data_IF_717735878505
#
_entry.id   IF_717735878505
#
_cell.length_a   1.000
_cell.length_b   1.000
_cell.length_c   1.000
_cell.angle_alpha   90.00
_cell.angle_beta   90.00
_cell.angle_gamma   90.00
#
_symmetry.space_group_name_H-M   'P 1'
#
loop_
_entity.id
_entity.type
_entity.pdbx_description
1 polymer ?
#
# COMPACT_ATOMS: atom_id res chain seq x y z
N UNK A 1 -17.92 -1.26 26.37
CA UNK A 1 -17.82 0.16 27.26
C UNK A 1 -16.40 0.06 26.99
N UNK A 2 -15.74 1.35 26.74
CA UNK A 2 -14.42 1.82 26.37
C UNK A 2 -13.25 0.84 25.19
N UNK A 3 -12.66 1.38 24.75
CA UNK A 3 -11.60 2.34 24.89
C UNK A 3 -11.72 3.76 23.56
N UNK A 4 -11.85 4.68 23.88
CA UNK A 4 -12.06 5.91 23.06
C UNK A 4 -10.46 7.05 22.74
N UNK A 5 -9.97 6.35 23.36
CA UNK A 5 -8.19 6.98 23.22
C UNK A 5 -7.55 7.14 21.64
N UNK A 6 -8.60 6.99 20.92
CA UNK A 6 -8.02 7.14 19.56
C UNK A 6 -8.44 9.04 19.24
N UNK A 7 -7.54 10.07 20.11
CA UNK A 7 -6.98 11.08 19.77
C UNK A 7 -6.67 11.25 18.25
N UNK A 8 -7.40 11.61 16.70
CA UNK A 8 -6.56 12.16 15.73
C UNK A 8 -5.95 13.01 15.90
N UNK A 9 -4.92 12.61 16.54
CA UNK A 9 -3.64 13.81 16.41
C UNK A 9 -3.54 14.60 14.82
N UNK A 10 -3.67 15.78 14.63
CA UNK A 10 -3.51 16.73 13.08
C UNK A 10 -2.45 16.64 12.76
N UNK A 11 -1.82 15.52 11.76
CA UNK A 11 -0.74 16.27 10.98
C UNK A 11 -1.61 15.32 9.43
N UNK A 12 -1.83 16.34 8.63
CA UNK A 12 -1.85 16.40 7.43
C UNK A 12 -0.92 15.54 6.33
N UNK A 13 0.69 15.51 6.88
CA UNK A 13 1.64 15.09 6.48
C UNK A 13 1.94 13.73 6.87
N UNK A 14 1.46 12.58 6.62
CA UNK A 14 1.94 11.39 7.48
C UNK A 14 2.47 10.77 6.61
N UNK A 15 2.29 10.36 4.48
CA UNK A 15 2.92 9.84 4.10
C UNK A 15 4.25 9.91 3.54
N UNK A 16 4.06 11.32 2.38
CA UNK A 16 5.03 12.32 1.88
C UNK A 16 6.39 12.58 1.95
N UNK A 17 5.91 13.06 3.67
CA UNK A 17 6.89 13.50 4.81
C UNK A 17 7.77 12.28 5.47
N UNK A 18 7.34 11.24 5.59
CA UNK A 18 8.14 10.25 6.24
C UNK A 18 9.06 9.21 5.34
N UNK A 19 7.90 9.21 3.97
CA UNK A 19 9.11 9.10 2.80
C UNK A 19 10.17 9.53 2.88
N UNK A 20 9.83 11.00 2.78
CA UNK A 20 11.09 11.83 2.73
C UNK A 20 12.55 11.88 3.79
N UNK A 21 11.85 12.04 4.64
CA UNK A 21 12.86 11.63 6.14
C UNK A 21 13.33 10.42 6.24
N UNK A 22 12.51 9.18 6.32
CA UNK A 22 13.13 7.45 5.90
C UNK A 22 14.45 7.86 5.25
N UNK A 23 14.09 8.49 3.99
CA UNK A 23 15.25 8.26 2.37
C UNK A 23 16.43 9.20 2.82
N UNK A 24 16.22 10.48 3.64
CA UNK A 24 17.33 11.14 4.00
C UNK A 24 17.91 10.39 5.19
N UNK A 25 17.11 9.51 6.26
CA UNK A 25 17.87 9.03 7.18
C UNK A 25 18.81 7.99 6.36
N UNK A 26 17.59 6.43 5.51
CA UNK A 26 19.00 6.08 4.82
C UNK A 26 20.31 6.45 4.25
N UNK A 27 19.82 7.40 3.46
CA UNK A 27 21.21 7.97 2.85
C UNK A 27 22.24 8.34 3.55
N UNK A 28 21.72 8.91 4.48
CA UNK A 28 22.86 9.13 6.16
C UNK A 28 23.39 8.20 6.67
N UNK A 29 22.61 7.12 6.79
CA UNK A 29 23.25 5.62 6.88
C UNK A 29 24.39 5.06 6.54
N UNK A 30 23.52 5.03 5.11
CA UNK A 30 24.46 4.54 3.79
C UNK A 30 26.34 4.93 3.56
N UNK A 31 26.09 6.67 3.98
CA UNK A 31 26.74 7.05 3.91
C UNK A 31 28.20 7.10 4.98
N UNK A 32 27.42 6.64 6.18
CA UNK A 32 28.19 6.39 7.33
C UNK A 32 28.85 4.69 7.45
N UNK A 33 28.43 4.17 7.07
CA UNK A 33 28.62 2.70 7.16
C UNK A 33 28.86 2.04 5.60
N UNK A 34 29.29 2.90 4.51
CA UNK A 34 30.01 2.25 3.00
C UNK A 34 28.87 2.08 1.92
N UNK A 35 27.49 1.73 2.47
CA UNK A 35 26.30 1.17 2.01
C UNK A 35 25.57 0.45 2.80
N UNK A 36 24.44 0.37 2.10
CA UNK A 36 23.65 -1.00 2.75
C UNK A 36 23.37 -1.84 2.18
N UNK A 37 23.70 -3.17 3.06
CA UNK A 37 24.05 -4.34 2.52
C UNK A 37 22.65 -4.40 1.77
N UNK A 38 23.40 -5.62 0.57
CA UNK A 38 21.85 -6.56 -0.31
C UNK A 38 21.12 -7.16 1.03
N UNK A 39 19.98 -7.48 1.29
CA UNK A 39 19.48 -8.17 2.13
C UNK A 39 18.82 -7.28 3.28
N UNK A 40 19.90 -6.26 3.61
CA UNK A 40 19.84 -5.37 4.88
C UNK A 40 18.46 -4.21 4.28
N UNK A 41 17.92 -3.84 3.42
CA UNK A 41 17.54 -2.52 3.30
C UNK A 41 16.38 -2.95 3.66
N UNK A 42 15.32 -3.83 3.50
CA UNK A 42 14.39 -3.93 4.37
C UNK A 42 14.42 -3.51 6.17
N UNK A 43 15.31 -3.70 6.86
CA UNK A 43 15.63 -3.70 8.58
C UNK A 43 16.31 -2.12 8.28
N UNK A 44 17.25 -1.67 7.25
CA UNK A 44 17.60 -0.40 7.56
C UNK A 44 16.19 0.96 7.32
N UNK A 45 15.19 0.57 6.44
CA UNK A 45 13.88 1.22 5.91
C UNK A 45 13.22 0.40 7.65
N UNK A 46 13.00 -0.10 8.11
CA UNK A 46 12.42 -0.04 9.44
C UNK A 46 12.73 0.94 10.49
N UNK A 47 13.94 0.85 10.37
CA UNK A 47 14.37 1.51 11.59
C UNK A 47 14.87 3.02 11.14
N UNK A 48 14.59 3.23 9.80
CA UNK A 48 14.73 4.43 9.23
C UNK A 48 13.10 5.23 9.52
N UNK A 49 12.15 4.76 9.44
CA UNK A 49 10.60 4.93 9.78
C UNK A 49 10.49 5.10 11.02
N UNK A 50 10.61 3.94 11.86
CA UNK A 50 10.58 3.89 13.49
C UNK A 50 10.91 5.56 14.07
N UNK A 51 12.48 5.36 13.59
CA UNK A 51 13.49 6.97 14.17
C UNK A 51 12.51 8.25 13.84
N UNK A 52 11.98 7.95 12.36
CA UNK A 52 11.19 9.38 11.96
C UNK A 52 9.89 9.64 12.94
N UNK A 53 8.97 8.57 13.22
CA UNK A 53 7.78 8.45 13.71
C UNK A 53 7.92 8.45 15.29
N UNK A 54 9.08 8.02 15.69
CA UNK A 54 9.42 8.38 17.32
C UNK A 54 9.44 9.92 17.56
N UNK A 55 10.58 10.74 16.60
CA UNK A 55 10.47 12.27 16.65
C UNK A 55 9.44 13.09 16.75
N UNK A 56 8.29 12.29 16.03
CA UNK A 56 6.73 12.72 15.61
C UNK A 56 5.75 12.99 16.66
N UNK A 57 6.37 12.51 17.54
CA UNK A 57 5.48 12.35 19.05
C UNK A 57 4.19 10.95 19.02
N UNK A 58 4.42 9.95 19.90
CA UNK A 58 3.49 9.12 20.62
C UNK A 58 3.06 7.70 19.45
N UNK A 59 3.86 6.66 20.08
CA UNK A 59 3.26 5.50 19.60
C UNK A 59 1.90 5.51 19.23
N UNK A 60 1.27 5.66 17.91
CA UNK A 60 -0.01 5.70 17.59
C UNK A 60 -0.45 4.30 17.89
N UNK A 61 -0.62 3.82 18.99
CA UNK A 61 -1.23 2.42 19.15
C UNK A 61 -1.96 1.76 20.09
N UNK A 62 -2.24 2.99 21.36
CA UNK A 62 -2.96 2.31 22.48
C UNK A 62 -4.11 1.83 22.14
N UNK A 63 -4.54 0.63 22.18
CA UNK A 63 -5.94 0.18 22.33
C UNK A 63 -6.14 -0.55 20.93
N UNK A 64 -4.90 -0.83 19.45
CA UNK A 64 -5.32 -1.60 18.49
C UNK A 64 -5.72 -2.92 19.29
N UNK A 65 -7.29 -3.49 18.82
CA UNK A 65 -7.90 -4.24 19.03
C UNK A 65 -8.51 -4.57 17.32
N UNK A 66 -7.84 -5.60 16.55
CA UNK A 66 -8.61 -6.35 15.44
C UNK A 66 -10.45 -6.72 15.15
N UNK A 67 -10.85 -6.19 14.48
CA UNK A 67 -11.70 -6.62 14.20
C UNK A 67 -12.23 -7.82 13.49
N UNK A 68 -10.99 -8.10 12.76
CA UNK A 68 -10.66 -9.31 11.83
C UNK A 68 -9.50 -9.34 11.62
N UNK A 69 -9.25 -10.55 12.51
CA UNK A 69 -7.52 -11.41 12.14
C UNK A 69 -7.54 -11.97 11.09
N UNK A 70 -6.61 -11.93 10.45
CA UNK A 70 -6.14 -12.84 9.02
C UNK A 70 -6.44 -12.48 7.76
N UNK A 71 -6.81 -10.80 7.42
CA UNK A 71 -6.43 -10.50 5.77
C UNK A 71 -5.04 -11.17 5.77
N UNK A 72 -5.35 -11.58 4.43
CA UNK A 72 -3.54 -11.98 3.77
C UNK A 72 -2.66 -10.44 4.18
N UNK A 73 -2.78 -9.53 4.00
CA UNK A 73 -1.66 -8.18 4.39
C UNK A 73 -1.93 -7.95 5.88
N UNK A 74 -3.31 -7.93 5.93
CA UNK A 74 -3.56 -7.42 7.05
C UNK A 74 -4.90 -7.29 8.29
N UNK A 75 -4.32 -6.73 9.04
CA UNK A 75 -5.67 -6.72 10.48
C UNK A 75 -6.30 -5.62 10.21
N UNK A 76 -7.60 -5.85 10.21
CA UNK A 76 -8.55 -4.50 9.78
C UNK A 76 -9.11 -4.18 11.17
N UNK A 77 -9.53 -3.10 11.54
CA UNK A 77 -10.17 -2.54 12.13
C UNK A 77 -11.18 -1.31 11.65
N UNK A 78 -12.51 -1.00 12.01
CA UNK A 78 -13.39 0.17 11.48
C UNK A 78 -13.64 1.04 12.72
N UNK A 79 -13.09 2.60 12.74
CA UNK A 79 -12.86 3.37 13.76
C UNK A 79 -14.17 4.26 13.14
N UNK A 80 -15.20 4.28 14.09
CA UNK A 80 -16.69 4.90 13.63
C UNK A 80 -16.83 6.38 13.84
N UNK A 81 -15.93 7.08 15.21
CA UNK A 81 -15.67 8.53 15.31
C UNK A 81 -15.35 9.23 13.92
N UNK A 82 -13.92 8.58 13.42
CA UNK A 82 -13.53 9.25 12.30
C UNK A 82 -14.32 8.52 11.21
N UNK A 83 -15.02 7.38 10.89
CA UNK A 83 -15.30 6.70 9.74
C UNK A 83 -14.38 6.36 9.02
N UNK A 84 -12.99 6.08 9.72
CA UNK A 84 -11.81 4.92 8.83
C UNK A 84 -11.96 3.44 8.88
N UNK A 85 -10.80 3.17 8.15
CA UNK A 85 -10.65 1.30 8.10
C UNK A 85 -9.25 1.81 8.53
N UNK A 86 -9.02 1.57 9.86
CA UNK A 86 -7.54 1.64 9.96
C UNK A 86 -7.59 0.07 9.64
N UNK A 87 -5.96 -0.15 8.97
CA UNK A 87 -5.18 -1.22 8.73
C UNK A 87 -4.16 -1.69 9.62
N UNK A 88 -3.67 -2.38 9.86
CA UNK A 88 -2.37 -2.85 10.39
C UNK A 88 -1.66 -3.84 9.46
N UNK A 89 -0.31 -4.28 8.96
CA UNK A 89 0.31 -5.08 8.46
C UNK A 89 0.65 -6.39 9.15
N UNK A 90 0.83 -7.67 9.11
CA UNK A 90 1.55 -8.25 9.74
C UNK A 90 2.69 -7.93 10.26
N UNK A 91 3.10 -8.49 11.44
CA UNK A 91 4.28 -8.40 12.25
C UNK A 91 5.59 -8.72 11.58
N UNK A 92 5.31 -9.90 10.63
CA UNK A 92 6.73 -10.60 10.01
C UNK A 92 6.73 -9.54 8.43
N UNK A 93 5.98 -8.69 8.03
CA UNK A 93 6.24 -7.69 6.62
C UNK A 93 5.60 -6.19 6.91
N UNK A 94 5.98 -5.62 5.88
CA UNK A 94 5.40 -4.51 5.51
C UNK A 94 4.48 -4.60 4.26
N UNK A 95 3.78 -5.87 3.90
CA UNK A 95 2.77 -5.91 3.05
C UNK A 95 3.52 -6.38 1.59
N UNK A 96 2.79 -6.04 0.37
CA UNK A 96 3.59 -6.75 -0.64
C UNK A 96 3.64 -6.14 -1.34
N UNK A 97 4.72 -6.43 -2.23
CA UNK A 97 5.27 -5.83 -4.08
C UNK A 97 5.33 -6.60 -5.00
N UNK A 98 5.22 -6.01 -6.24
CA UNK A 98 5.73 -6.65 -7.01
C UNK A 98 6.88 -6.45 -7.95
N UNK A 99 7.77 -7.11 -7.94
CA UNK A 99 9.26 -7.23 -8.66
C UNK A 99 9.17 -7.34 -10.14
N UNK A 100 9.35 -6.54 -11.12
CA UNK A 100 9.78 -7.05 -12.68
C UNK A 100 11.45 -7.37 -13.29
N UNK A 101 11.62 -8.15 -12.83
CA UNK A 101 13.23 -8.63 -13.17
C UNK A 101 12.99 -10.09 -13.73
N UNK A 102 14.17 -9.44 -14.86
CA UNK A 102 14.69 -10.96 -15.66
C UNK A 102 13.27 -11.37 -16.18
N UNK A 103 11.84 -10.64 -16.62
CA UNK A 103 10.99 -10.82 -17.62
C UNK A 103 10.43 -11.29 -16.88
N UNK A 104 10.20 -11.67 -15.42
CA UNK A 104 9.51 -11.97 -14.53
C UNK A 104 8.80 -11.06 -14.00
N UNK A 105 7.22 -11.47 -13.87
CA UNK A 105 6.60 -11.04 -12.52
C UNK A 105 6.45 -11.59 -11.03
N UNK A 106 6.92 -11.39 -10.15
CA UNK A 106 7.17 -12.33 -8.85
C UNK A 106 6.27 -11.27 -7.58
N UNK A 107 5.74 -11.93 -6.82
CA UNK A 107 5.41 -11.39 -5.70
C UNK A 107 6.30 -11.46 -4.36
N UNK A 108 6.44 -10.76 -4.04
CA UNK A 108 7.18 -10.24 -2.85
C UNK A 108 7.05 -9.54 -1.66
N UNK A 109 7.38 -9.46 -0.50
CA UNK A 109 7.31 -9.17 0.15
C UNK A 109 7.52 -7.44 0.32
N UNK A 110 6.94 -6.50 0.48
CA UNK A 110 7.20 -4.97 0.35
C UNK A 110 8.49 -4.83 1.66
N UNK A 111 8.77 -3.86 1.68
CA UNK A 111 9.61 -2.84 2.52
C UNK A 111 8.99 -2.16 2.68
N UNK A 112 8.98 -1.24 4.25
CA UNK A 112 8.44 -0.30 4.52
C UNK A 112 8.07 1.00 3.87
N UNK A 113 9.07 1.60 3.20
CA UNK A 113 8.85 2.91 1.93
C UNK A 113 8.83 2.34 0.94
N UNK A 114 8.85 1.02 0.31
CA UNK A 114 8.06 0.42 -0.29
C UNK A 114 6.51 0.72 -0.81
N UNK A 115 6.20 -0.08 0.43
CA UNK A 115 4.54 0.13 1.14
C UNK A 115 4.22 1.62 1.25
N UNK A 116 4.78 2.77 1.97
CA UNK A 116 4.42 3.72 1.82
C UNK A 116 4.50 4.47 0.58
N UNK A 117 4.92 3.70 -0.66
CA UNK A 117 4.87 4.57 -1.68
C UNK A 117 3.62 4.43 -2.42
N UNK A 118 3.44 2.76 -2.58
CA UNK A 118 2.50 2.81 -2.94
C UNK A 118 0.89 2.98 -2.49
N UNK A 119 1.12 3.33 -1.21
CA UNK A 119 -0.33 4.14 -0.30
C UNK A 119 -0.63 5.30 -0.98
N UNK A 120 1.13 6.18 -1.38
CA UNK A 120 1.12 7.75 -1.56
C UNK A 120 0.23 7.57 -3.09
N UNK A 121 0.78 6.40 -4.10
CA UNK A 121 0.67 6.00 -5.16
C UNK A 121 -0.85 6.33 -5.96
N UNK A 122 -1.63 5.09 -4.58
CA UNK A 122 -3.25 5.12 -4.33
C UNK A 122 -3.70 6.23 -4.44
N UNK A 123 -3.09 7.29 -3.15
CA UNK A 123 -3.93 8.97 -3.15
C UNK A 123 -3.79 9.41 -4.10
N UNK A 124 -2.55 9.46 -5.07
CA UNK A 124 -2.43 10.15 -5.99
C UNK A 124 -2.96 10.07 -7.51
N UNK A 125 -3.00 8.29 -7.64
CA UNK A 125 -3.85 7.94 -8.85
C UNK A 125 -5.30 7.72 -8.96
N UNK A 126 -5.83 7.49 -7.59
CA UNK A 126 -7.21 7.75 -7.25
C UNK A 126 -8.16 8.62 -6.84
N UNK A 127 -7.09 9.37 -5.93
CA UNK A 127 -7.93 10.78 -5.08
C UNK A 127 -8.23 10.48 -3.87
N UNK A 128 -7.59 9.33 -3.75
CA UNK A 128 -7.71 8.64 -2.07
C UNK A 128 -7.38 9.14 -1.26
N UNK A 129 -7.75 9.09 0.64
CA UNK A 129 -7.30 9.97 1.60
C UNK A 129 -6.71 8.73 2.81
N UNK A 130 -5.60 8.08 1.59
CA UNK A 130 -4.85 6.63 2.79
C UNK A 130 -4.09 7.87 3.67
N UNK A 131 -3.93 7.47 4.95
CA UNK A 131 -3.31 7.83 5.90
C UNK A 131 -2.23 7.40 6.51
N UNK A 132 -0.99 7.34 6.94
CA UNK A 132 -0.31 6.72 7.64
C UNK A 132 -0.40 7.07 9.24
N UNK A 133 -0.70 6.80 9.85
CA UNK A 133 -1.13 6.48 10.89
C UNK A 133 0.08 5.83 11.76
N UNK A 134 0.97 5.30 11.47
CA UNK A 134 2.60 5.04 12.22
C UNK A 134 3.13 3.67 12.18
N UNK A 135 3.21 3.20 13.73
CA UNK A 135 4.21 2.33 13.14
C UNK A 135 4.08 1.51 14.77
N UNK A 136 2.68 0.39 14.78
CA UNK A 136 3.02 -0.57 15.85
C UNK A 136 4.43 -1.38 15.97
N UNK A 137 5.16 -1.28 17.21
CA UNK A 137 6.05 -2.36 17.32
C UNK A 137 5.66 -3.44 18.65
N UNK A 138 5.28 -4.80 18.63
CA UNK A 138 5.33 -5.36 19.19
C UNK A 138 6.63 -6.71 19.32
N UNK A 139 5.95 -7.56 20.70
CA UNK A 139 7.05 -8.40 20.81
C UNK A 139 7.17 -9.44 19.56
N UNK A 140 6.24 -9.26 18.51
CA UNK A 140 6.11 -10.14 17.32
C UNK A 140 6.56 -9.62 16.25
N UNK A 141 7.09 -8.13 16.22
CA UNK A 141 7.36 -7.52 14.97
C UNK A 141 7.23 -5.87 14.68
N UNK A 142 7.51 -5.40 13.76
CA UNK A 142 7.06 -3.79 13.38
C UNK A 142 5.45 -4.40 12.30
N UNK A 143 4.87 -3.00 13.21
CA UNK A 143 3.40 -3.04 11.87
C UNK A 143 3.44 -2.17 11.20
N UNK A 144 3.22 -1.39 9.91
CA UNK A 144 2.72 -0.07 9.63
C UNK A 144 1.45 0.00 9.69
N UNK A 145 0.99 0.80 10.41
CA UNK A 145 -0.76 1.23 10.65
C UNK A 145 -0.97 2.19 9.60
N UNK A 146 -2.04 2.00 8.87
CA UNK A 146 -2.58 3.02 7.77
C UNK A 146 -4.02 3.37 8.34
N UNK A 147 -4.65 4.26 7.45
CA UNK A 147 -6.35 4.02 7.95
C UNK A 147 -6.64 5.11 6.53
N UNK A 148 -8.08 4.45 5.67
CA UNK A 148 -8.45 4.93 4.66
C UNK A 148 -10.11 5.38 5.20
N UNK A 149 -10.59 6.26 4.44
CA UNK A 149 -12.33 6.29 4.07
C UNK A 149 -12.91 5.26 4.52
N UNK A 150 -13.70 5.54 5.04
CA UNK A 150 -15.27 4.75 4.95
C UNK A 150 -15.71 5.17 3.54
N UNK A 151 -16.23 3.80 2.76
CA UNK A 151 -16.57 4.16 1.06
C UNK A 151 -18.02 3.22 1.01
N UNK A 152 -19.24 3.92 0.93
CA UNK A 152 -20.38 3.25 1.17
C UNK A 152 -20.82 2.68 -0.41
N UNK A 153 -21.05 1.73 -0.81
CA UNK A 153 -20.99 1.02 -2.00
C UNK A 153 -20.73 -0.63 -2.08
N UNK A 154 -20.67 -0.98 -2.99
CA UNK A 154 -20.67 -2.34 -3.39
C UNK A 154 -19.67 -3.18 -3.96
N UNK A 155 -18.73 -4.10 -3.67
CA UNK A 155 -18.15 -4.83 -4.49
C UNK A 155 -18.46 -4.80 -6.53
N UNK A 156 -17.93 -3.98 -7.43
CA UNK A 156 -18.45 -4.54 -8.75
C UNK A 156 -18.46 -5.98 -9.09
N UNK A 157 -19.04 -6.33 -10.04
CA UNK A 157 -18.46 -7.55 -11.05
C UNK A 157 -17.70 -7.49 -11.73
N UNK A 158 -16.86 -8.60 -12.32
CA UNK A 158 -15.22 -8.77 -12.80
C UNK A 158 -15.23 -7.49 -14.17
N UNK A 159 -16.94 -7.60 -14.71
CA UNK A 159 -16.95 -6.92 -16.23
C UNK A 159 -17.10 -5.56 -15.72
N UNK A 160 -17.97 -5.20 -15.11
CA UNK A 160 -17.89 -3.70 -14.70
C UNK A 160 -16.39 -3.12 -14.07
N UNK A 161 -16.16 -4.23 -13.00
CA UNK A 161 -14.57 -3.64 -12.57
C UNK A 161 -13.48 -3.30 -14.10
N UNK A 162 -13.50 -4.24 -14.66
CA UNK A 162 -12.53 -4.47 -15.67
C UNK A 162 -12.68 -2.99 -16.62
N UNK A 163 -14.17 -2.96 -17.08
CA UNK A 163 -14.86 -1.87 -17.99
C UNK A 163 -14.33 -0.37 -17.20
N UNK A 164 -14.62 -0.47 -16.14
CA UNK A 164 -14.19 1.11 -15.31
C UNK A 164 -12.65 1.34 -15.25
N UNK A 165 -12.20 0.66 -15.14
CA UNK A 165 -10.64 0.46 -14.97
C UNK A 165 -10.13 1.13 -16.15
N UNK A 166 -10.83 0.54 -17.09
CA UNK A 166 -10.24 1.02 -18.86
C UNK A 166 -10.55 2.19 -19.00
N UNK A 167 -12.22 2.65 -18.48
CA UNK A 167 -12.95 4.09 -19.14
C UNK A 167 -12.63 4.91 -18.18
N UNK A 168 -12.56 4.82 -17.02
CA UNK A 168 -12.68 6.00 -15.93
C UNK A 168 -10.66 6.38 -15.67
N UNK A 169 -9.87 5.10 -15.71
CA UNK A 169 -8.48 4.65 -15.31
C UNK A 169 -7.38 4.64 -16.05
N UNK A 170 -7.69 3.94 -17.55
CA UNK A 170 -6.87 4.06 -18.42
C UNK A 170 -5.79 2.88 -18.56
N UNK A 171 -6.40 1.91 -17.46
CA UNK A 171 -5.74 0.53 -17.38
C UNK A 171 -6.35 -0.36 -18.09
N UNK A 172 -5.05 -0.91 -18.69
CA UNK A 172 -5.65 -2.21 -19.67
C UNK A 172 -4.68 -3.03 -19.67
N UNK A 173 -6.01 -4.42 -19.27
CA UNK A 173 -5.78 -5.63 -18.95
C UNK A 173 -4.08 -6.30 -19.39
N UNK A 174 -3.63 -6.73 -18.58
CA UNK A 174 -2.31 -7.59 -18.55
C UNK A 174 -2.76 -9.09 -19.06
N UNK A 175 -2.07 -9.82 -19.46
CA UNK A 175 -1.91 -11.30 -19.75
C UNK A 175 -1.23 -11.74 -19.08
N UNK A 176 -0.97 -11.55 -17.91
CA UNK A 176 -0.05 -12.09 -16.57
C UNK A 176 -0.62 -13.20 -16.12
N UNK A 177 -0.10 -14.15 -15.39
CA UNK A 177 -0.10 -15.19 -13.91
C UNK A 177 -0.70 -14.14 -13.22
N UNK A 178 -1.90 -14.60 -12.60
CA UNK A 178 -2.62 -14.00 -11.06
C UNK A 178 -1.31 -13.41 -10.42
N UNK A 179 -1.49 -12.89 -9.13
CA UNK A 179 -0.26 -11.82 -8.52
C UNK A 179 -0.89 -11.73 -7.77
N UNK A 180 -0.77 -11.48 -6.19
CA UNK A 180 -1.89 -12.12 -4.89
C UNK A 180 -2.66 -12.85 -4.98
N UNK A 181 -4.16 -12.44 -5.03
CA UNK A 181 -4.88 -13.32 -4.72
C UNK A 181 -5.35 -14.49 -5.99
N UNK A 182 -5.58 -15.77 -5.65
CA UNK A 182 -5.72 -16.78 -6.99
C UNK A 182 -6.68 -16.08 -8.37
N UNK A 183 -7.54 -15.52 -8.39
CA UNK A 183 -8.21 -15.11 -9.47
C UNK A 183 -8.10 -13.41 -9.75
N UNK A 184 -7.01 -13.34 -9.19
CA UNK A 184 -6.73 -11.56 -9.31
C UNK A 184 -6.23 -11.11 -10.50
N UNK A 185 -6.31 -10.11 -11.00
CA UNK A 185 -6.12 -9.50 -12.67
C UNK A 185 -4.70 -8.83 -12.24
N UNK A 186 -3.97 -8.21 -13.44
CA UNK A 186 -3.26 -6.96 -13.34
C UNK A 186 -3.63 -6.33 -14.57
N UNK A 187 -3.13 -5.18 -14.39
CA UNK A 187 -3.60 -3.93 -15.28
C UNK A 187 -2.25 -3.06 -15.45
N UNK A 188 -2.19 -2.59 -16.40
CA UNK A 188 -1.15 -1.31 -17.04
C UNK A 188 -1.88 -0.16 -17.70
N UNK A 189 -1.11 0.79 -16.86
CA UNK A 189 -1.27 1.98 -17.70
C UNK A 189 -0.02 2.72 -18.66
N UNK A 190 -0.11 2.94 -19.75
CA UNK A 190 1.04 3.15 -20.53
C UNK A 190 1.36 4.93 -20.21
N UNK A 191 0.23 5.48 -19.85
CA UNK A 191 0.42 6.94 -19.77
C UNK A 191 1.53 7.61 -18.77
N UNK A 192 0.84 6.72 -17.17
CA UNK A 192 1.31 7.43 -16.21
C UNK A 192 2.82 6.30 -15.64
N UNK A 193 2.63 4.99 -16.78
CA UNK A 193 3.51 4.15 -16.60
C UNK A 193 3.47 3.66 -15.09
N UNK A 194 2.66 3.33 -14.91
CA UNK A 194 1.57 2.40 -13.86
C UNK A 194 1.35 0.98 -13.69
N UNK A 195 1.78 0.20 -13.02
CA UNK A 195 0.94 -1.45 -13.27
C UNK A 195 0.00 -1.70 -11.51
N UNK A 196 -1.17 -2.14 -11.99
CA UNK A 196 -1.93 -2.30 -10.99
C UNK A 196 -2.07 -4.00 -10.52
N UNK A 197 -2.00 -4.36 -9.63
CA UNK A 197 -1.71 -6.06 -9.55
C UNK A 197 -2.71 -6.24 -8.32
N UNK A 198 -3.10 -7.33 -8.10
CA UNK A 198 -3.93 -7.76 -7.27
C UNK A 198 -5.65 -7.37 -7.60
N UNK A 199 -5.54 -7.07 -8.42
CA UNK A 199 -6.89 -6.35 -8.71
C UNK A 199 -8.11 -7.43 -9.18
N UNK A 200 -8.88 -7.98 -7.93
CA UNK A 200 -9.93 -8.58 -8.09
C UNK A 200 -11.64 -7.65 -7.44
N UNK A 201 -12.58 -8.30 -7.79
CA UNK A 201 -13.87 -7.56 -7.13
C UNK A 201 -13.44 -7.12 -5.68
N UNK A 202 -13.57 -8.00 -5.06
CA UNK A 202 -13.56 -7.59 -3.44
C UNK A 202 -12.45 -6.71 -3.07
N UNK A 203 -11.59 -5.89 -3.73
CA UNK A 203 -10.51 -4.99 -3.37
C UNK A 203 -11.07 -3.68 -4.24
N UNK A 204 -11.98 -3.58 -4.04
CA UNK A 204 -12.65 -2.22 -5.16
C UNK A 204 -14.22 -2.18 -4.34
N UNK A 205 -14.78 -1.43 -4.34
CA UNK A 205 -15.91 -0.63 -4.20
C UNK A 205 -16.78 0.72 -4.86
N UNK A 206 -18.00 -0.04 -5.68
CA UNK A 206 -18.44 0.81 -6.65
C UNK A 206 -19.26 1.82 -5.80
N UNK A 207 -19.15 3.12 -5.86
CA UNK A 207 -20.14 4.15 -5.20
C UNK A 207 -20.35 4.73 -6.07
N UNK A 208 -21.32 4.87 -6.26
CA UNK A 208 -22.41 6.25 -7.16
C UNK A 208 -21.52 6.30 -8.55
N UNK A 209 -21.20 4.93 -9.30
CA UNK A 209 -20.69 4.92 -10.41
C UNK A 209 -19.42 4.93 -10.75
N UNK A 210 -18.76 5.29 -9.64
CA UNK A 210 -16.88 5.50 -9.05
C UNK A 210 -16.33 4.56 -8.64
N UNK A 211 -15.63 3.93 -9.33
CA UNK A 211 -14.73 2.85 -8.88
C UNK A 211 -13.24 3.07 -8.02
N UNK A 212 -13.88 2.39 -6.49
CA UNK A 212 -12.48 3.31 -5.55
C UNK A 212 -11.70 1.39 -5.10
N UNK A 213 -10.73 1.96 -5.24
CA UNK A 213 -9.80 0.35 -4.99
C UNK A 213 -9.52 0.87 -3.42
N UNK A 214 -9.72 -0.24 -2.80
CA UNK A 214 -9.34 -0.37 -1.26
C UNK A 214 -7.71 -1.46 -0.94
N UNK A 215 -7.54 -2.63 -1.46
CA UNK A 215 -6.57 -3.24 -1.50
C UNK A 215 -5.96 -3.81 -2.47
N UNK A 216 -5.26 -2.60 -3.37
CA UNK A 216 -4.37 -2.84 -4.85
C UNK A 216 -3.06 -3.00 -4.47
N UNK A 217 -2.12 -2.96 -5.17
CA UNK A 217 -0.67 -3.32 -5.43
C UNK A 217 -0.29 -2.41 -6.74
N UNK A 218 -0.45 -0.95 -6.31
CA UNK A 218 0.28 0.24 -7.51
C UNK A 218 1.39 0.35 -7.13
N UNK A 219 2.32 -0.13 -8.61
CA UNK A 219 3.43 0.27 -8.95
C UNK A 219 3.67 1.66 -9.81
N UNK A 220 4.81 2.08 -9.81
CA UNK A 220 5.52 3.14 -10.66
C UNK A 220 6.68 2.16 -11.23
N UNK A 221 6.55 2.22 -12.68
CA UNK A 221 7.40 1.80 -13.88
C UNK A 221 8.73 2.34 -14.12
N UNK A 222 9.54 1.66 -14.04
CA UNK A 222 10.97 2.16 -15.21
C UNK A 222 10.22 1.94 -16.42
N UNK A 223 11.61 2.99 -17.52
CA UNK A 223 11.05 2.93 -18.95
C UNK A 223 10.99 1.23 -19.81
N UNK A 224 12.19 0.64 -19.06
CA UNK A 224 12.08 -0.57 -19.36
C UNK A 224 10.89 -1.96 -18.98
N UNK A 225 10.44 -1.97 -17.47
CA UNK A 225 9.30 -2.54 -17.59
C UNK A 225 8.02 -1.66 -17.99
N UNK A 226 8.24 -0.76 -18.44
CA UNK A 226 6.43 -0.09 -19.53
C UNK A 226 6.95 -0.96 -20.57
N UNK A 227 7.94 -0.96 -21.04
CA UNK A 227 8.16 -1.41 -22.58
C UNK A 227 7.56 -3.12 -22.50
N UNK A 228 8.55 -3.70 -20.64
CA UNK A 228 7.81 -5.24 -21.07
C UNK A 228 6.61 -5.68 -20.77
N UNK A 229 5.91 -4.62 -20.24
CA UNK A 229 4.17 -4.67 -20.17
C UNK A 229 3.42 -4.48 -20.73
N UNK A 230 4.06 -3.44 -21.75
CA UNK A 230 3.21 -3.34 -22.77
C UNK A 230 2.99 -4.29 -24.18
N UNK A 231 4.37 -5.18 -24.06
CA UNK A 231 3.65 -6.26 -25.05
C UNK A 231 3.15 -7.51 -24.23
N UNK A 232 2.42 -7.37 -23.09
CA UNK A 232 1.65 -8.44 -22.98
C UNK A 232 0.07 -7.51 -22.38
N UNK A 233 -0.36 -6.85 -22.75
CA UNK A 233 -1.26 -6.05 -22.98
C UNK A 233 -2.67 -6.99 -23.51
N UNK A 234 -3.77 -7.99 -23.32
CA UNK A 234 -4.70 -8.44 -23.89
C UNK A 234 -5.26 -7.41 -24.88
N UNK A 235 -5.07 -8.21 -26.08
CA UNK A 235 -5.56 -7.78 -27.36
C UNK A 235 -6.91 -7.06 -27.24
#
# INVERSE_FOLDING_TARGET
MLDDSYAPTASRDSIESTLALGERRLRAEAARSGGIREGEQGGAEWRAVIAVEQDRTGVLTAGFESLRKGGAEHDVYFHAQTRRWVKATHPWGAGFAVDLDGNAATWLPATPLTYLRRMLLQNLRFGDDIRFEGVLSTPSGNRLVISQPDVVGEAPDLVTMDRLLQVQHAFRRLNLPPLGYYHSFSYFDARHSLALFDAHPANFVLSKEVLVPIDVVLMRLEPAQARWLAGRVVS
#
